data_IF_387611357502
#
_entry.id   IF_387611357502
#
_cell.length_a   1.000
_cell.length_b   1.000
_cell.length_c   1.000
_cell.angle_alpha   90.00
_cell.angle_beta   90.00
_cell.angle_gamma   90.00
#
_symmetry.space_group_name_H-M   'P 1'
#
loop_
_entity.id
_entity.type
_entity.pdbx_description
1 polymer ?
#
# COMPACT_ATOMS: atom_id res chain seq x y z
N UNK A 1 3.24 -5.00 28.19
CA UNK A 1 2.80 -5.30 28.05
C UNK A 1 3.02 -5.37 27.00
N UNK A 2 2.82 -5.21 27.14
CA UNK A 2 2.82 -5.39 26.76
C UNK A 2 2.76 -5.69 26.12
N UNK A 3 2.96 -5.54 26.16
CA UNK A 3 2.44 -5.87 25.85
C UNK A 3 1.95 -5.85 25.14
N UNK A 4 2.05 -5.57 25.12
CA UNK A 4 1.32 -5.79 24.17
C UNK A 4 1.35 -5.45 23.83
N UNK A 5 1.43 -5.66 23.33
CA UNK A 5 1.46 -5.47 23.47
C UNK A 5 1.99 -5.15 21.95
N UNK A 6 2.31 -4.80 22.42
CA UNK A 6 2.65 -4.49 21.71
C UNK A 6 2.49 -5.64 20.74
N UNK A 7 3.64 -5.01 20.71
CA UNK A 7 4.11 -5.84 19.55
C UNK A 7 3.63 -6.37 18.57
N UNK A 8 2.54 -6.92 19.18
CA UNK A 8 1.49 -7.26 18.31
C UNK A 8 0.87 -5.96 17.01
N UNK A 9 1.15 -4.71 17.11
CA UNK A 9 1.46 -4.33 16.18
C UNK A 9 2.10 -4.76 14.95
N UNK A 10 3.30 -4.95 15.11
CA UNK A 10 3.48 -5.65 13.69
C UNK A 10 2.91 -6.49 13.14
N UNK A 11 2.74 -7.36 13.98
CA UNK A 11 1.74 -8.55 13.68
C UNK A 11 0.48 -8.22 12.54
N UNK A 12 0.30 -7.01 13.25
CA UNK A 12 -1.42 -6.61 12.23
C UNK A 12 -1.21 -5.38 11.40
N UNK A 13 -0.14 -5.46 10.97
CA UNK A 13 0.38 -4.55 9.89
C UNK A 13 -0.70 -5.29 8.69
N UNK A 14 -1.57 -4.44 8.21
CA UNK A 14 -2.48 -4.93 7.38
C UNK A 14 -1.70 -4.75 5.96
N UNK A 15 -1.32 -3.22 5.74
CA UNK A 15 -0.92 -2.95 3.98
C UNK A 15 0.58 -3.42 4.16
N UNK A 16 1.30 -3.73 3.00
CA UNK A 16 2.07 -3.71 2.75
C UNK A 16 2.75 -3.04 1.39
N UNK A 17 3.94 -2.24 1.46
CA UNK A 17 4.75 -1.29 0.14
C UNK A 17 5.85 -2.34 -0.22
N UNK A 18 5.08 -3.00 -1.65
CA UNK A 18 6.17 -3.49 -2.84
C UNK A 18 6.60 -2.74 -3.75
N UNK A 19 6.13 -1.27 -3.61
CA UNK A 19 6.98 -0.60 -4.78
C UNK A 19 6.66 0.44 -4.48
N UNK A 20 7.64 1.82 -4.38
CA UNK A 20 7.72 2.92 -4.57
C UNK A 20 8.40 3.82 -5.12
N UNK A 21 7.86 4.32 -5.66
CA UNK A 21 8.55 5.60 -6.94
C UNK A 21 8.07 6.49 -6.98
N UNK A 22 9.23 7.65 -7.26
CA UNK A 22 9.35 9.21 -7.20
C UNK A 22 9.99 9.71 -5.66
N UNK A 23 9.63 11.05 -5.87
CA UNK A 23 9.82 12.01 -4.52
C UNK A 23 9.41 13.04 -4.20
N UNK A 24 9.34 13.44 -3.11
CA UNK A 24 8.83 14.18 -2.20
C UNK A 24 9.15 15.82 -2.64
N UNK A 25 10.56 15.35 -3.23
CA UNK A 25 10.91 16.72 -3.42
C UNK A 25 10.86 17.14 -4.56
N UNK A 26 10.24 16.57 -5.44
CA UNK A 26 9.50 16.52 -7.20
C UNK A 26 8.19 16.69 -6.79
N UNK A 27 7.88 17.49 -8.12
CA UNK A 27 5.95 17.58 -8.20
C UNK A 27 5.37 16.46 -8.44
N UNK A 28 6.30 15.63 -9.40
CA UNK A 28 5.51 14.29 -9.38
C UNK A 28 5.09 13.39 -8.02
N UNK A 29 5.67 13.75 -6.26
CA UNK A 29 5.42 13.16 -5.62
C UNK A 29 6.01 11.63 -5.63
N UNK A 30 5.27 10.82 -4.60
CA UNK A 30 5.71 9.48 -4.41
C UNK A 30 4.38 8.81 -4.44
N UNK A 31 4.58 7.77 -5.17
CA UNK A 31 3.84 6.51 -5.67
C UNK A 31 4.62 5.53 -4.97
N UNK A 32 3.30 4.47 -4.44
CA UNK A 32 3.88 3.22 -3.70
C UNK A 32 2.37 2.29 -4.14
N UNK A 33 2.79 1.39 -4.38
CA UNK A 33 1.87 0.28 -4.74
C UNK A 33 1.66 -1.19 -3.38
N UNK A 34 0.65 -0.77 -2.63
CA UNK A 34 0.12 -1.62 -1.26
C UNK A 34 -0.49 -2.63 -1.25
N UNK A 35 -0.32 -3.89 -0.55
CA UNK A 35 -1.00 -5.11 -0.85
C UNK A 35 -1.56 -5.20 0.89
N UNK A 36 -3.14 -5.52 0.82
CA UNK A 36 -4.02 -5.69 1.80
C UNK A 36 -3.43 -6.87 2.24
N UNK A 37 -3.08 -7.18 3.20
CA UNK A 37 -2.71 -8.73 3.55
C UNK A 37 -3.81 -9.78 3.75
N UNK A 38 -4.99 -9.03 4.10
CA UNK A 38 -5.80 -10.04 4.07
C UNK A 38 -6.73 -10.05 3.14
N UNK A 39 -6.83 -9.29 2.23
CA UNK A 39 -7.36 -9.64 0.61
C UNK A 39 -6.73 -9.96 -0.63
N UNK A 40 -5.61 -9.54 -0.47
CA UNK A 40 -4.29 -9.53 -1.36
C UNK A 40 -4.26 -8.67 -2.60
N UNK A 41 -5.38 -7.55 -2.22
CA UNK A 41 -5.85 -6.61 -3.13
C UNK A 41 -4.98 -5.49 -3.39
N UNK A 42 -4.08 -5.27 -4.53
CA UNK A 42 -3.13 -4.04 -4.59
C UNK A 42 -3.94 -2.98 -4.85
N UNK A 43 -3.15 -1.61 -4.27
CA UNK A 43 -4.02 -0.64 -4.58
C UNK A 43 -2.70 0.61 -4.45
N UNK A 44 -2.96 1.52 -6.01
CA UNK A 44 -1.85 2.37 -6.22
C UNK A 44 -1.97 3.29 -4.77
N UNK A 45 -1.40 4.29 -4.64
CA UNK A 45 -1.06 5.19 -3.14
C UNK A 45 -0.45 6.39 -4.00
N UNK A 46 -1.12 7.40 -4.39
CA UNK A 46 -0.14 8.64 -4.34
C UNK A 46 0.48 9.70 -3.51
N UNK A 47 0.76 10.47 -3.22
CA UNK A 47 1.11 11.25 -2.24
C UNK A 47 1.92 12.73 -2.87
N UNK A 48 1.62 13.91 -3.25
CA UNK A 48 2.24 14.54 -3.96
C UNK A 48 2.71 16.35 -2.44
N UNK A 49 2.44 15.72 -1.54
CA UNK A 49 2.79 16.78 -0.81
C UNK A 49 1.51 17.49 -0.50
N UNK A 50 0.52 17.97 -1.25
CA UNK A 50 -0.29 18.40 -1.18
C UNK A 50 -1.65 17.51 -1.04
N UNK A 51 -1.76 16.10 -1.15
CA UNK A 51 -2.52 15.30 -0.59
C UNK A 51 -2.26 14.54 -1.45
N UNK A 52 -3.12 13.26 -1.40
CA UNK A 52 -2.54 11.77 -1.26
C UNK A 52 -4.23 11.00 -1.86
N UNK A 53 -4.33 10.27 -2.92
CA UNK A 53 -5.14 9.24 -2.98
C UNK A 53 -4.66 7.85 -3.20
N UNK A 54 -6.15 7.02 -3.76
CA UNK A 54 -5.71 5.90 -3.05
C UNK A 54 -6.33 4.84 -4.25
N UNK A 55 -6.49 4.17 -4.74
CA UNK A 55 -7.48 3.19 -6.15
C UNK A 55 -7.10 2.29 -6.41
N UNK A 56 -7.51 0.81 -6.20
CA UNK A 56 -7.40 -0.43 -6.49
C UNK A 56 -6.50 -0.44 -7.73
N UNK A 57 -5.62 -1.18 -7.78
CA UNK A 57 -4.66 -0.80 -9.20
C UNK A 57 -5.26 -2.58 -10.15
N UNK A 58 -5.48 -1.99 -11.30
CA UNK A 58 -6.06 -2.80 -12.02
C UNK A 58 -4.99 -3.41 -13.07
N UNK A 59 -5.27 -4.58 -13.65
CA UNK A 59 -4.46 -5.10 -14.41
C UNK A 59 -4.98 -4.62 -16.34
N UNK A 60 -4.57 -5.44 -17.44
CA UNK A 60 -4.64 -4.38 -18.37
C UNK A 60 -6.04 -4.84 -18.86
N UNK A 61 -6.83 -5.93 -18.05
CA UNK A 61 -8.04 -5.58 -18.57
C UNK A 61 -9.30 -5.19 -17.68
N UNK A 62 -9.20 -4.36 -16.87
CA UNK A 62 -9.66 -3.88 -15.63
C UNK A 62 -10.29 -4.44 -14.78
N UNK A 63 -9.54 -5.47 -14.20
CA UNK A 63 -9.48 -5.88 -13.06
C UNK A 63 -8.62 -5.81 -12.05
N UNK A 64 -9.42 -5.87 -10.90
CA UNK A 64 -8.17 -5.26 -9.66
C UNK A 64 -7.30 -6.92 -9.81
N UNK A 65 -5.90 -6.21 -9.34
CA UNK A 65 -4.67 -7.00 -8.82
C UNK A 65 -5.05 -7.48 -7.48
N UNK A 66 -4.61 -9.30 -7.78
CA UNK A 66 -5.19 -9.77 -6.25
C UNK A 66 -3.45 -10.81 -6.18
N UNK A 67 -2.61 -10.30 -5.19
CA UNK A 67 -2.02 -11.06 -4.75
C UNK A 67 -1.85 -12.08 -3.97
N UNK A 68 -1.61 -13.04 -4.30
CA UNK A 68 -2.26 -14.75 -3.46
C UNK A 68 -1.66 -14.49 -2.73
N UNK A 69 -2.33 -14.66 -0.98
CA UNK A 69 -1.41 -15.07 0.16
C UNK A 69 -1.33 -16.30 0.72
N UNK A 70 0.35 -16.65 0.86
CA UNK A 70 -0.29 -18.31 1.25
C UNK A 70 0.08 -17.99 2.75
#
# INVERSE_FOLDING_TARGET
LEKRGVNMAKKEERFEVIFKDGSMLKDEGIRQILVDKETGVNYLCWNSGFGASITPLLDSEGKVIVTKQI
#
